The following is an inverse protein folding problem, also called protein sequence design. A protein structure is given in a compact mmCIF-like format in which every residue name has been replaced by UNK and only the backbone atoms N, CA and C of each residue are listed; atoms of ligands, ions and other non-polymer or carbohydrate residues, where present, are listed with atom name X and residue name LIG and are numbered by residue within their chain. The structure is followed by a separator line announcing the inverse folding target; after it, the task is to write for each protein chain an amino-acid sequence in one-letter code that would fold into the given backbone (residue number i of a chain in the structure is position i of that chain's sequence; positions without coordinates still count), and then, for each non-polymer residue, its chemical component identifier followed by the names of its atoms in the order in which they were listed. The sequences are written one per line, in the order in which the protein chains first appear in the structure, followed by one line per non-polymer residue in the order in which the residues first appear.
data_IF_139577579952
#
_entry.id   IF_139577579952
#
_cell.length_a   1.000
_cell.length_b   1.000
_cell.length_c   1.000
_cell.angle_alpha   90.00
_cell.angle_beta   90.00
_cell.angle_gamma   90.00
#
_symmetry.space_group_name_H-M   'P 1'
#
loop_
_entity.id
_entity.type
_entity.pdbx_description
1 polymer ?
#
# COMPACT_ATOMS: atom_id res chain seq x y z
N UNK A 1 -14.98 -12.53 12.59
CA UNK A 1 -15.30 -10.79 13.15
C UNK A 1 -13.61 -10.43 12.57
N UNK A 2 -12.72 -10.77 13.37
CA UNK A 2 -11.25 -9.82 12.59
C UNK A 2 -11.00 -9.84 11.32
N UNK A 3 -11.42 -11.31 10.59
CA UNK A 3 -11.05 -10.79 9.27
C UNK A 3 -11.70 -10.47 8.51
N UNK A 4 -13.49 -10.20 8.74
CA UNK A 4 -14.26 -9.16 8.14
C UNK A 4 -14.23 -7.92 8.35
N UNK A 5 -13.46 -7.65 9.53
CA UNK A 5 -13.03 -6.04 9.85
C UNK A 5 -12.14 -5.61 8.87
N UNK A 6 -10.69 -6.45 8.60
CA UNK A 6 -9.60 -6.35 8.06
C UNK A 6 -10.04 -6.86 6.70
N UNK A 7 -10.58 -7.16 6.01
CA UNK A 7 -11.58 -7.29 4.37
C UNK A 7 -11.50 -6.23 4.23
N UNK A 8 -12.83 -5.53 5.05
CA UNK A 8 -13.09 -4.26 4.88
C UNK A 8 -12.52 -3.22 4.76
N UNK A 9 -11.57 -2.61 5.59
CA UNK A 9 -10.80 -1.77 6.29
C UNK A 9 -9.14 -1.55 5.16
N UNK A 10 -8.74 -2.86 4.89
CA UNK A 10 -7.46 -2.86 4.16
C UNK A 10 -6.86 -2.16 2.77
N UNK A 11 -8.42 -2.56 2.16
CA UNK A 11 -8.18 -1.55 0.80
C UNK A 11 -8.39 -0.40 1.11
N UNK A 12 -9.30 0.11 1.74
CA UNK A 12 -10.04 1.79 1.53
C UNK A 12 -8.45 2.39 2.51
N UNK A 13 -8.40 1.92 4.03
CA UNK A 13 -7.24 2.72 4.52
C UNK A 13 -6.13 2.45 3.28
N UNK A 14 -5.35 2.00 3.22
CA UNK A 14 -4.31 1.61 1.90
C UNK A 14 -4.71 3.54 0.71
N UNK A 15 -5.50 3.05 -0.07
CA UNK A 15 -6.13 4.22 -0.75
C UNK A 15 -5.84 5.63 0.01
N UNK A 16 -6.45 6.00 0.73
CA UNK A 16 -6.37 6.82 1.66
C UNK A 16 -5.00 7.20 2.25
N UNK A 17 -4.01 6.50 2.78
CA UNK A 17 -2.89 6.98 2.57
C UNK A 17 -2.27 6.98 1.45
N UNK A 18 -2.46 6.10 0.40
CA UNK A 18 -2.04 6.67 -1.39
C UNK A 18 -2.05 8.31 -1.78
N UNK A 19 -3.30 8.95 -1.47
CA UNK A 19 -4.19 9.58 -2.12
C UNK A 19 -3.45 10.57 -0.91
N UNK A 20 -3.15 10.62 0.13
CA UNK A 20 -2.91 11.99 1.13
C UNK A 20 -1.36 12.07 0.41
N UNK A 21 -0.44 10.67 -0.14
CA UNK A 21 0.75 10.87 -0.93
C UNK A 21 0.74 11.68 -1.86
N UNK A 22 -0.04 11.18 -2.85
CA UNK A 22 0.07 11.56 -4.22
C UNK A 22 -0.31 13.06 -3.91
N UNK A 23 -1.46 13.59 -3.31
CA UNK A 23 -1.83 15.05 -2.95
C UNK A 23 -1.04 16.06 -2.40
N UNK A 24 -0.45 15.38 -1.71
CA UNK A 24 0.22 15.90 -0.36
C UNK A 24 1.48 15.87 -0.36
N UNK A 25 2.49 14.79 -0.19
CA UNK A 25 4.03 14.70 0.16
C UNK A 25 4.22 14.47 -1.41
N UNK A 26 3.98 13.71 -2.05
CA UNK A 26 4.59 13.57 -3.60
C UNK A 26 5.23 15.07 -4.49
N UNK A 27 3.89 15.94 -4.57
CA UNK A 27 4.10 17.42 -4.75
C UNK A 27 5.12 17.97 -4.18
N UNK A 28 4.71 17.80 -2.98
CA UNK A 28 6.03 18.87 -1.99
C UNK A 28 7.31 17.90 -1.84
N UNK A 29 7.50 16.84 -2.12
CA UNK A 29 8.97 16.33 -2.56
C UNK A 29 9.11 16.51 -3.98
N UNK A 30 8.64 16.52 -4.93
CA UNK A 30 9.13 16.92 -6.31
C UNK A 30 9.66 18.13 -6.45
N UNK A 31 8.80 19.29 -5.85
CA UNK A 31 9.18 20.51 -5.50
C UNK A 31 10.50 20.78 -4.91
N UNK A 32 10.96 20.19 -4.17
CA UNK A 32 12.10 20.08 -3.50
C UNK A 32 13.13 19.45 -4.44
N UNK A 33 12.89 18.29 -5.14
CA UNK A 33 13.94 17.59 -5.42
C UNK A 33 13.91 18.09 -7.15
N UNK A 34 12.86 17.77 -7.52
CA UNK A 34 13.03 17.95 -9.04
C UNK A 34 12.60 16.81 -9.70
N UNK A 35 12.34 15.19 -8.52
CA UNK A 35 12.65 13.95 -8.97
C UNK A 35 10.76 13.79 -9.07
N UNK A 36 10.30 14.22 -10.55
CA UNK A 36 9.10 14.00 -11.28
C UNK A 36 9.08 12.33 -11.36
N UNK A 37 10.22 11.75 -12.25
CA UNK A 37 10.44 10.06 -12.39
C UNK A 37 10.21 9.37 -11.20
N UNK A 38 10.65 9.87 -10.11
CA UNK A 38 10.68 9.12 -8.65
C UNK A 38 9.07 9.24 -8.65
N UNK A 39 8.32 9.94 -8.08
CA UNK A 39 7.34 10.21 -7.99
C UNK A 39 6.01 9.36 -9.03
N UNK A 40 6.59 9.46 -10.30
CA UNK A 40 5.41 8.38 -11.01
C UNK A 40 5.68 7.29 -10.85
N UNK A 41 6.91 6.44 -10.66
CA UNK A 41 7.34 5.32 -10.28
C UNK A 41 6.40 4.88 -8.60
N UNK A 42 6.80 5.85 -7.77
CA UNK A 42 5.76 5.57 -6.57
C UNK A 42 4.73 5.01 -7.15
N UNK A 43 3.68 6.10 -7.75
CA UNK A 43 2.65 6.09 -8.12
C UNK A 43 2.20 4.59 -8.98
N UNK A 44 2.66 4.34 -9.70
CA UNK A 44 2.87 3.10 -10.62
C UNK A 44 2.59 1.96 -9.15
N UNK A 45 4.01 1.67 -8.06
CA UNK A 45 3.77 1.00 -6.97
C UNK A 45 2.62 0.79 -6.55
N UNK A 46 2.23 2.09 -6.15
CA UNK A 46 0.45 2.07 -5.54
C UNK A 46 -0.38 1.11 -6.36
N UNK A 47 -0.03 1.13 -7.74
CA UNK A 47 -1.40 0.67 -8.39
C UNK A 47 -1.16 -0.68 -8.05
N UNK A 48 0.41 -1.18 -7.86
CA UNK A 48 0.42 -2.69 -7.84
C UNK A 48 -0.05 -2.98 -6.23
N UNK A 49 -0.28 -2.42 -5.25
CA UNK A 49 -0.53 -2.58 -4.04
C UNK A 49 -2.05 -2.44 -3.65
N UNK A 50 -2.53 -1.44 -4.23
CA UNK A 50 -4.06 -1.11 -4.23
C UNK A 50 -4.78 -3.15 -5.00
N UNK A 51 -3.93 -3.52 -6.06
CA UNK A 51 -4.61 -4.15 -7.01
C UNK A 51 -4.59 -5.78 -5.86
N UNK A 52 -3.40 -6.20 -5.28
CA UNK A 52 -2.74 -6.97 -3.91
C UNK A 52 -3.83 -7.08 -2.60
N UNK A 53 -4.12 -5.73 -2.28
CA UNK A 53 -4.89 -5.62 -1.61
C UNK A 53 -6.34 -5.89 -1.75
N UNK A 54 -6.81 -5.94 -2.77
CA UNK A 54 -8.22 -5.72 -3.70
C UNK A 54 -8.25 -7.68 -3.37
N UNK A 55 -7.53 -8.28 -3.89
CA UNK A 55 -7.25 -9.96 -4.14
C UNK A 55 -7.29 -10.17 -2.57
N UNK A 56 -6.74 -9.75 -1.50
CA UNK A 56 -6.31 -10.24 -0.52
C UNK A 56 -7.59 -9.78 0.39
N UNK A 57 -8.16 -8.72 0.35
CA UNK A 57 -9.32 -8.28 0.57
C UNK A 57 -11.07 -8.79 0.64
N UNK A 58 -10.80 -9.36 -0.72
CA UNK A 58 -11.69 -10.49 -1.40
C UNK A 58 -11.97 -11.86 -0.66
N UNK A 59 -10.80 -12.66 -0.91
CA UNK A 59 -10.52 -13.64 0.31
C UNK A 59 -10.23 -13.86 1.45
N UNK A 60 -10.43 -12.45 1.98
CA UNK A 60 -10.62 -12.63 3.50
C UNK A 60 -11.99 -12.47 3.65
N UNK A 61 -12.76 -11.68 2.84
CA UNK A 61 -14.15 -11.18 3.13
C UNK A 61 -15.09 -12.51 2.95
N UNK A 62 -14.46 -13.28 2.19
CA UNK A 62 -14.76 -14.83 1.78
C UNK A 62 -14.59 -15.84 2.66
N UNK A 63 -13.60 -15.82 3.39
CA UNK A 63 -13.06 -16.21 4.47
C UNK A 63 -14.36 -15.90 5.61
N UNK A 64 -14.48 -15.02 5.49
CA UNK A 64 -15.07 -14.28 6.68
C UNK A 64 -16.55 -14.08 6.96
N UNK A 65 -17.25 -14.29 5.99
CA UNK A 65 -18.24 -15.29 5.86
C UNK A 65 -18.53 -16.71 5.58
N UNK A 66 -17.93 -17.42 5.93
CA UNK A 66 -17.78 -18.96 6.22
C UNK A 66 -17.07 -19.77 4.81
N UNK A 67 -17.13 -18.76 4.26
CA UNK A 67 -16.05 -20.01 2.59
C UNK A 67 -14.40 -20.55 2.73
N UNK A 68 -14.42 -21.39 2.44
CA UNK A 68 -12.82 -21.77 3.33
C UNK A 68 -11.78 -21.48 1.99
N UNK A 69 -10.52 -21.14 2.71
CA UNK A 69 -9.33 -20.55 1.81
C UNK A 69 -9.31 -21.72 0.90
N UNK A 70 -9.25 -22.18 -0.43
CA UNK A 70 -8.91 -23.25 -0.88
C UNK A 70 -7.30 -23.39 -1.23
N UNK A 71 -6.13 -23.11 -1.47
CA UNK A 71 -5.22 -23.23 -1.20
C UNK A 71 -4.80 -21.83 -0.32
N UNK A 72 -4.52 -22.55 1.04
CA UNK A 72 -3.58 -21.80 2.41
C UNK A 72 -2.29 -21.42 1.74
N UNK A 73 -1.74 -22.49 1.14
CA UNK A 73 0.15 -21.92 0.69
C UNK A 73 -0.15 -20.82 -0.13
N UNK A 74 -0.88 -20.69 -1.60
CA UNK A 74 -0.84 -19.66 -2.14
C UNK A 74 -1.69 -18.67 -1.73
N UNK A 75 -2.25 -18.16 -0.54
CA UNK A 75 -2.57 -17.66 0.16
C UNK A 75 -1.97 -16.66 0.60
N UNK A 76 -1.14 -17.33 1.60
CA UNK A 76 0.42 -17.20 2.77
C UNK A 76 1.35 -16.64 1.21
N UNK A 77 1.60 -17.00 0.34
CA UNK A 77 2.23 -16.13 -0.40
C UNK A 77 1.54 -14.85 -1.18
N UNK A 78 0.54 -14.87 -1.51
CA UNK A 78 0.22 -13.09 -1.44
C UNK A 78 0.36 -12.44 -0.91
N UNK A 79 -0.11 -12.84 0.48
CA UNK A 79 0.27 -11.68 1.91
C UNK A 79 1.72 -11.70 2.34
N UNK A 80 2.06 -12.53 1.61
CA UNK A 80 4.05 -12.39 2.49
C UNK A 80 4.57 -11.49 1.14
N UNK A 81 3.88 -11.45 -0.39
CA UNK A 81 3.63 -10.31 -1.50
C UNK A 81 3.72 -9.07 -0.97
N UNK A 82 2.22 -9.34 -0.56
CA UNK A 82 1.74 -7.57 -0.24
C UNK A 82 2.45 -7.20 0.80
N UNK A 83 2.75 -7.80 2.05
CA UNK A 83 3.26 -7.06 3.12
C UNK A 83 4.90 -6.65 2.83
N UNK A 84 5.44 -7.45 2.18
CA UNK A 84 6.80 -7.19 2.00
C UNK A 84 7.14 -6.25 0.99
N UNK A 85 6.26 -5.54 -0.10
CA UNK A 85 6.19 -4.92 -1.33
C UNK A 85 5.80 -3.46 -0.45
N UNK A 86 4.68 -3.26 0.66
CA UNK A 86 4.65 -2.38 1.45
C UNK A 86 5.98 -1.59 2.29
N UNK A 87 6.22 -3.16 2.94
CA UNK A 87 7.36 -2.42 4.16
C UNK A 87 8.58 -1.82 3.00
N UNK A 88 8.85 -2.43 1.88
CA UNK A 88 10.06 -1.38 0.69
C UNK A 88 9.44 -0.10 0.56
N UNK A 89 8.06 -0.01 0.44
CA UNK A 89 8.25 1.44 0.05
C UNK A 89 7.66 2.04 1.12
N UNK A 90 7.11 1.77 2.26
CA UNK A 90 7.25 2.93 3.36
C UNK A 90 8.84 3.18 3.61
N UNK A 91 10.12 1.96 3.77
CA UNK A 91 10.90 2.14 4.52
C UNK A 91 11.93 3.23 3.21
N UNK A 92 11.39 3.11 2.02
CA UNK A 92 11.98 4.42 0.55
C UNK A 92 11.76 5.46 1.15
N UNK A 93 10.18 5.77 1.38
CA UNK A 93 9.52 7.11 1.94
C UNK A 93 10.06 7.43 3.54
N UNK A 94 10.33 6.65 4.41
CA UNK A 94 11.03 7.31 5.59
C UNK A 94 12.26 7.99 5.10
N UNK A 95 12.97 6.77 4.69
CA UNK A 95 14.62 7.13 4.90
C UNK A 95 15.01 7.81 3.15
N UNK A 96 14.21 8.41 2.25
CA UNK A 96 14.20 9.29 1.46
C UNK A 96 13.43 10.56 1.02
N UNK A 97 11.81 9.92 1.04
CA UNK A 97 11.04 11.07 0.43
C UNK A 97 10.73 11.85 2.00
N UNK A 98 10.73 11.63 2.75
CA UNK A 98 9.80 12.15 4.42
C UNK A 98 11.18 12.92 5.02
N UNK A 99 12.59 13.24 4.92
CA UNK A 99 13.34 13.89 5.12
C UNK A 99 13.34 15.03 4.13
N UNK A 100 13.14 14.91 3.11
CA UNK A 100 13.02 15.74 1.90
C UNK A 100 11.97 17.08 2.17
N UNK A 101 10.73 16.21 2.49
CA UNK A 101 9.41 17.39 2.99
C UNK A 101 9.78 17.63 4.00
N UNK A 102 10.28 16.85 5.27
CA UNK A 102 10.19 17.61 6.71
C UNK A 102 11.70 18.42 7.24
N UNK A 103 12.75 17.90 6.31
CA UNK A 103 13.59 18.63 6.97
C UNK A 103 14.13 20.03 6.45
N UNK A 104 13.24 20.89 6.14
CA UNK A 104 13.35 22.14 5.45
C UNK A 104 12.53 22.95 6.98
N UNK A 105 13.04 22.58 8.04
CA UNK A 105 12.78 23.70 9.94
C UNK A 105 14.10 24.08 10.59
#
# INVERSE_FOLDING_TARGET
LQCLAVAADLLPLLRECHRFEEEIVFPAFARQTGEEDTVARLKLEHLEDESAAADLSEALLAYGHGRQIENPEAFGYMLRAFFESLRRHIAFERDHVLPRVLGNQ
#
